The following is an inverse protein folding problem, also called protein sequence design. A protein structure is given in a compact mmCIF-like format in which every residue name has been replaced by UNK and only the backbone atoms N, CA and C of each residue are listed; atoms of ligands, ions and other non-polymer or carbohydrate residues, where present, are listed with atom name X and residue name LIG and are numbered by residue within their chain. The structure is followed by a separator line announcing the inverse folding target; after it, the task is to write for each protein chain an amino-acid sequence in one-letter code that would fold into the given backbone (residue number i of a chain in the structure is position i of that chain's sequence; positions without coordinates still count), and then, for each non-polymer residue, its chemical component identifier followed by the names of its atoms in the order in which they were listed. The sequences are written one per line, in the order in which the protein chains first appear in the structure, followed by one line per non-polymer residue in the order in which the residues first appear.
data_IF_932467791505
#
_entry.id   IF_932467791505
#
_cell.length_a   1.000
_cell.length_b   1.000
_cell.length_c   1.000
_cell.angle_alpha   90.00
_cell.angle_beta   90.00
_cell.angle_gamma   90.00
#
_symmetry.space_group_name_H-M   'P 1'
#
loop_
_entity.id
_entity.type
_entity.pdbx_description
1 polymer ?
#
# COMPACT_ATOMS: atom_id res chain seq x y z
N UNK A 1 -7.51 -76.12 -45.97
CA UNK A 1 -6.60 -74.85 -46.22
C UNK A 1 -7.14 -73.67 -46.03
N UNK A 2 -7.69 -72.86 -44.85
CA UNK A 2 -7.17 -71.85 -44.66
C UNK A 2 -8.42 -70.22 -45.52
N UNK A 3 -9.47 -69.86 -44.84
CA UNK A 3 -9.61 -68.27 -44.57
C UNK A 3 -11.04 -68.04 -45.92
N UNK A 4 -11.64 -67.07 -45.37
CA UNK A 4 -12.13 -66.00 -44.96
C UNK A 4 -13.92 -65.47 -45.06
N UNK A 5 -13.92 -64.55 -43.86
CA UNK A 5 -15.26 -63.67 -43.74
C UNK A 5 -15.95 -63.74 -44.48
N UNK A 6 -17.52 -63.43 -43.96
CA UNK A 6 -18.03 -62.39 -43.84
C UNK A 6 -19.10 -61.93 -42.85
N UNK A 7 -18.85 -60.74 -42.22
CA UNK A 7 -19.86 -60.12 -40.45
C UNK A 7 -21.52 -59.65 -41.24
N UNK A 8 -22.05 -60.03 -40.28
CA UNK A 8 -23.13 -58.91 -40.25
C UNK A 8 -23.62 -58.82 -38.75
N UNK A 9 -23.60 -58.08 -38.16
CA UNK A 9 -24.27 -57.01 -37.64
C UNK A 9 -25.11 -57.49 -36.59
N UNK A 10 -24.70 -57.90 -35.41
CA UNK A 10 -25.71 -57.49 -33.92
C UNK A 10 -25.52 -56.21 -33.17
N UNK A 11 -26.63 -54.77 -33.24
CA UNK A 11 -26.35 -54.06 -32.76
C UNK A 11 -26.38 -54.53 -30.86
N UNK A 12 -25.52 -53.67 -30.07
CA UNK A 12 -25.94 -53.67 -28.66
C UNK A 12 -25.55 -52.66 -28.17
N UNK A 13 -27.02 -52.48 -27.44
CA UNK A 13 -26.88 -50.57 -26.98
C UNK A 13 -26.30 -50.24 -25.82
N UNK A 14 -25.31 -49.67 -25.90
CA UNK A 14 -24.53 -48.76 -24.91
C UNK A 14 -25.31 -48.07 -24.03
N UNK A 15 -25.99 -48.74 -22.93
CA UNK A 15 -26.36 -48.17 -21.48
C UNK A 15 -25.45 -47.13 -21.62
N UNK A 16 -25.45 -46.18 -21.28
CA UNK A 16 -24.53 -44.24 -20.67
C UNK A 16 -24.70 -44.50 -19.39
N UNK A 17 -23.64 -45.03 -18.92
CA UNK A 17 -22.77 -44.13 -17.48
C UNK A 17 -22.49 -43.20 -18.04
N UNK A 18 -23.40 -42.18 -17.68
CA UNK A 18 -23.56 -40.63 -17.59
C UNK A 18 -22.48 -40.77 -16.02
N UNK A 19 -21.13 -40.40 -16.27
CA UNK A 19 -20.49 -40.01 -14.85
C UNK A 19 -20.62 -38.89 -14.35
N UNK A 20 -21.56 -38.54 -13.55
CA UNK A 20 -21.71 -37.09 -12.77
C UNK A 20 -20.08 -37.03 -12.40
N UNK A 21 -19.19 -36.35 -13.72
CA UNK A 21 -18.52 -35.53 -12.78
C UNK A 21 -18.58 -34.51 -11.52
N UNK A 22 -18.38 -34.83 -10.48
CA UNK A 22 -18.53 -34.40 -9.27
C UNK A 22 -17.54 -33.31 -9.30
N UNK A 23 -17.83 -32.37 -9.15
CA UNK A 23 -17.28 -31.07 -9.11
C UNK A 23 -16.62 -31.20 -7.49
N UNK A 24 -15.54 -31.44 -7.69
CA UNK A 24 -14.51 -31.51 -6.57
C UNK A 24 -14.74 -30.58 -5.67
N UNK A 25 -15.25 -30.08 -4.60
CA UNK A 25 -15.32 -28.80 -4.00
C UNK A 25 -14.24 -28.51 -3.76
N UNK A 26 -13.68 -26.85 -4.80
CA UNK A 26 -12.26 -26.29 -4.46
C UNK A 26 -12.95 -25.59 -3.27
N UNK A 27 -11.77 -25.89 -2.58
CA UNK A 27 -11.89 -25.50 -1.08
C UNK A 27 -10.37 -24.38 -1.21
N UNK A 28 -11.25 -22.70 -1.36
CA UNK A 28 -10.94 -21.73 -1.27
C UNK A 28 -10.69 -21.24 0.01
N UNK A 29 -9.21 -21.83 0.34
CA UNK A 29 -8.98 -21.54 1.77
C UNK A 29 -8.31 -20.01 1.60
N UNK A 30 -8.89 -18.79 1.89
CA UNK A 30 -8.75 -17.64 1.97
C UNK A 30 -7.34 -17.51 3.55
N UNK A 31 -6.25 -17.20 3.30
CA UNK A 31 -5.42 -17.23 4.20
C UNK A 31 -5.34 -16.13 4.57
N UNK A 32 -5.63 -15.64 5.94
CA UNK A 32 -5.78 -14.04 6.42
C UNK A 32 -4.58 -13.95 7.39
N UNK A 33 -4.08 -13.52 6.59
CA UNK A 33 -2.54 -13.44 6.78
C UNK A 33 -1.76 -11.94 7.17
N UNK A 34 -1.42 -11.50 8.46
CA UNK A 34 -1.08 -10.83 9.09
C UNK A 34 0.52 -10.20 8.81
N UNK A 35 0.69 -8.72 7.46
CA UNK A 35 1.46 -8.30 7.90
C UNK A 35 2.38 -7.72 8.56
N UNK A 36 3.41 -7.74 9.34
CA UNK A 36 4.39 -6.77 9.87
C UNK A 36 5.65 -6.51 9.32
N UNK A 37 5.51 -5.17 9.66
CA UNK A 37 6.30 -4.57 8.74
C UNK A 37 7.65 -3.93 10.37
N UNK A 38 8.90 -4.19 10.16
CA UNK A 38 9.97 -3.87 10.79
C UNK A 38 11.17 -2.78 10.44
N UNK A 39 11.37 -2.07 11.29
CA UNK A 39 12.31 -1.48 10.59
C UNK A 39 13.45 -2.08 12.02
N UNK A 40 14.70 -2.15 12.06
CA UNK A 40 15.88 -2.23 12.81
C UNK A 40 16.68 -1.03 12.78
N UNK A 41 17.59 -0.16 13.44
CA UNK A 41 18.55 0.82 13.08
C UNK A 41 19.64 0.75 14.34
N UNK A 42 20.61 0.46 13.88
CA UNK A 42 21.99 0.64 15.24
C UNK A 42 22.02 1.79 15.84
N UNK A 43 23.05 1.90 16.57
CA UNK A 43 23.00 3.38 17.99
C UNK A 43 23.66 4.63 17.01
N UNK A 44 23.91 4.62 15.41
CA UNK A 44 24.06 5.60 15.09
C UNK A 44 22.82 5.49 13.60
N UNK A 45 22.01 5.02 13.75
CA UNK A 45 20.39 5.50 12.88
C UNK A 45 21.00 4.52 11.65
N UNK A 46 21.85 3.65 11.47
CA UNK A 46 21.89 2.93 10.11
C UNK A 46 20.82 1.52 10.26
N UNK A 47 20.69 1.08 8.88
CA UNK A 47 19.53 0.23 8.85
C UNK A 47 20.28 -1.22 9.51
N UNK A 48 19.63 -1.72 9.96
CA UNK A 48 20.75 -3.36 10.33
C UNK A 48 19.61 -4.15 9.00
N UNK A 49 20.50 -4.73 8.33
CA UNK A 49 19.65 -5.46 7.05
C UNK A 49 20.17 -6.94 6.99
N UNK A 50 20.57 -7.37 8.23
CA UNK A 50 21.11 -8.65 8.08
C UNK A 50 20.56 -9.94 9.01
N UNK A 51 19.68 -9.20 9.78
CA UNK A 51 18.81 -9.93 10.45
C UNK A 51 18.09 -10.98 10.10
N UNK A 52 17.87 -11.85 10.66
CA UNK A 52 17.29 -13.09 10.34
C UNK A 52 16.02 -13.43 11.09
N UNK A 53 15.20 -14.42 10.53
CA UNK A 53 13.95 -14.76 11.31
C UNK A 53 14.67 -15.01 12.51
N UNK A 54 15.28 -16.12 13.25
CA UNK A 54 15.43 -16.07 14.83
C UNK A 54 15.95 -15.32 15.53
N UNK A 55 16.09 -13.83 15.09
CA UNK A 55 16.74 -12.60 15.78
C UNK A 55 14.86 -12.02 16.04
N UNK A 56 13.72 -12.48 15.75
CA UNK A 56 12.79 -11.83 16.18
C UNK A 56 11.60 -12.96 16.70
N UNK A 57 10.96 -12.00 17.74
CA UNK A 57 9.06 -13.00 18.49
C UNK A 57 8.48 -11.93 18.16
N UNK A 58 7.36 -12.32 17.32
CA UNK A 58 6.27 -11.60 17.42
C UNK A 58 4.91 -12.14 18.70
N UNK A 59 4.54 -11.07 19.44
CA UNK A 59 3.67 -11.52 20.48
C UNK A 59 2.15 -10.81 19.89
N UNK A 60 1.58 -11.80 20.38
CA UNK A 60 -0.11 -10.63 20.13
C UNK A 60 -1.07 -10.96 21.18
N UNK A 61 -1.50 -9.82 22.21
CA UNK A 61 -1.73 -9.82 23.30
C UNK A 61 -0.83 -10.88 24.64
N UNK A 62 0.17 -10.67 24.30
CA UNK A 62 1.64 -11.27 24.88
C UNK A 62 2.15 -12.91 24.63
N UNK A 63 1.42 -13.25 23.67
CA UNK A 63 1.45 -14.89 23.38
C UNK A 63 2.00 -15.02 22.08
N UNK A 64 3.22 -15.78 22.12
CA UNK A 64 3.72 -15.74 21.35
C UNK A 64 3.15 -16.28 19.90
N UNK A 65 3.44 -15.71 18.67
CA UNK A 65 2.63 -16.19 17.60
C UNK A 65 3.89 -16.65 16.47
N UNK A 66 3.51 -17.51 15.57
CA UNK A 66 4.86 -18.07 14.77
C UNK A 66 4.61 -17.18 13.80
N UNK A 67 6.20 -17.28 13.42
CA UNK A 67 6.25 -16.19 12.01
C UNK A 67 5.91 -17.34 11.00
N UNK A 68 5.15 -16.80 10.26
CA UNK A 68 4.89 -17.91 8.73
C UNK A 68 5.88 -17.74 7.63
N UNK A 69 6.20 -16.48 7.68
CA UNK A 69 6.40 -15.71 6.70
C UNK A 69 7.82 -14.89 6.96
N UNK A 70 8.60 -15.13 6.77
CA UNK A 70 9.78 -13.89 6.88
C UNK A 70 10.86 -13.53 5.55
N UNK A 71 10.99 -12.14 5.23
CA UNK A 71 11.25 -11.81 4.12
C UNK A 71 12.50 -10.53 4.71
N UNK A 72 13.43 -10.24 4.67
CA UNK A 72 14.50 -9.34 4.21
C UNK A 72 14.57 -8.32 3.14
N UNK A 73 14.13 -9.11 2.04
CA UNK A 73 14.48 -8.41 0.65
C UNK A 73 14.08 -7.10 0.39
N UNK A 74 14.96 -6.64 0.16
CA UNK A 74 14.08 -4.71 -0.44
C UNK A 74 12.76 -4.92 -1.30
N UNK A 75 11.75 -4.66 -0.70
CA UNK A 75 10.22 -4.49 -1.56
C UNK A 75 9.90 -3.39 -2.10
N UNK A 76 9.22 -3.18 -3.21
CA UNK A 76 9.15 -1.82 -3.77
C UNK A 76 7.97 -1.49 -3.20
N UNK A 77 7.98 0.09 -3.08
CA UNK A 77 6.92 0.78 -2.16
C UNK A 77 5.87 1.20 -3.07
N UNK A 78 4.90 1.75 -2.69
CA UNK A 78 3.68 2.03 -3.00
C UNK A 78 3.87 3.76 -2.19
N UNK A 79 3.94 4.57 -2.56
CA UNK A 79 4.05 6.09 -1.57
C UNK A 79 3.10 7.27 -1.94
N UNK A 80 2.19 7.53 -1.11
CA UNK A 80 1.41 8.87 -1.19
C UNK A 80 2.68 9.39 0.09
N UNK A 81 3.12 10.43 -0.58
CA UNK A 81 3.47 11.96 -0.23
C UNK A 81 3.09 12.51 0.17
N UNK A 82 2.22 13.15 1.20
CA UNK A 82 1.29 14.23 1.73
C UNK A 82 2.50 15.47 1.83
N UNK A 83 2.15 16.77 0.92
CA UNK A 83 2.95 17.84 1.15
C UNK A 83 1.90 19.32 2.25
N UNK A 84 2.32 19.13 3.48
CA UNK A 84 2.01 20.56 3.84
C UNK A 84 1.77 21.84 3.34
N UNK A 85 0.63 22.22 2.74
CA UNK A 85 0.99 23.26 2.22
C UNK A 85 -0.27 24.61 2.86
N UNK A 86 0.03 24.59 4.47
CA UNK A 86 -0.88 25.60 5.26
C UNK A 86 0.12 26.81 5.40
N UNK A 87 -0.75 28.10 6.28
CA UNK A 87 0.24 28.92 5.96
C UNK A 87 1.33 29.17 6.86
N UNK A 88 1.77 28.18 7.55
CA UNK A 88 2.55 27.89 8.75
C UNK A 88 4.23 27.40 8.01
N UNK A 89 3.77 26.58 6.59
CA UNK A 89 4.79 26.30 5.77
C UNK A 89 5.71 27.39 4.80
N UNK A 90 4.74 28.47 4.67
CA UNK A 90 5.29 29.41 3.80
C UNK A 90 6.90 29.70 3.72
N UNK A 91 7.48 30.07 4.96
CA UNK A 91 9.04 30.13 5.04
C UNK A 91 9.40 28.86 4.49
N UNK A 92 8.75 27.77 4.86
CA UNK A 92 9.43 26.24 4.67
C UNK A 92 9.54 25.50 3.08
N UNK A 93 8.44 25.98 2.29
CA UNK A 93 8.15 25.71 1.16
C UNK A 93 9.32 25.49 0.10
N UNK A 94 10.60 26.36 -0.25
CA UNK A 94 11.36 26.05 -0.91
C UNK A 94 12.26 24.53 -0.16
N UNK A 95 12.32 24.75 1.42
CA UNK A 95 13.15 23.71 1.68
C UNK A 95 12.16 22.49 1.80
N UNK A 96 11.01 21.81 2.12
CA UNK A 96 9.89 20.88 1.19
C UNK A 96 10.05 20.38 -0.28
N UNK A 97 10.24 21.34 -0.96
CA UNK A 97 10.39 21.33 -2.47
C UNK A 97 11.56 20.37 -2.54
N UNK A 98 12.54 20.86 -1.83
CA UNK A 98 14.15 19.82 -2.17
C UNK A 98 14.26 18.70 -1.27
N UNK A 99 13.21 18.71 -0.02
CA UNK A 99 13.15 17.42 0.34
C UNK A 99 12.77 16.24 -0.33
N UNK A 100 11.51 16.72 -1.05
CA UNK A 100 10.60 15.85 -2.34
C UNK A 100 11.62 15.53 -3.23
N UNK A 101 12.68 16.46 -4.19
CA UNK A 101 12.91 16.26 -5.19
C UNK A 101 14.18 14.94 -4.70
N UNK A 102 15.09 15.37 -3.31
CA UNK A 102 15.98 14.26 -2.95
C UNK A 102 15.66 13.06 -2.26
N UNK A 103 14.00 12.96 -2.20
CA UNK A 103 13.18 11.45 -1.96
C UNK A 103 13.37 11.30 -3.18
N UNK A 104 12.37 11.72 -4.53
CA UNK A 104 12.21 11.29 -5.89
C UNK A 104 13.20 10.90 -6.31
N UNK A 105 15.00 11.66 -6.19
CA UNK A 105 16.01 10.81 -6.75
C UNK A 105 16.58 9.91 -5.96
N UNK A 106 15.96 9.13 -5.13
CA UNK A 106 16.50 8.00 -4.23
C UNK A 106 14.91 6.50 -4.84
N UNK A 107 14.09 6.92 -5.48
CA UNK A 107 13.25 5.97 -5.66
C UNK A 107 14.20 4.89 -6.10
N UNK A 108 13.50 3.44 -6.28
CA UNK A 108 13.96 2.79 -6.84
C UNK A 108 13.23 2.53 -8.33
N UNK A 109 13.75 1.81 -9.48
CA UNK A 109 12.90 1.42 -10.65
C UNK A 109 11.45 0.80 -10.20
N UNK A 110 11.14 0.46 -9.25
CA UNK A 110 10.33 -0.80 -9.10
C UNK A 110 9.03 0.10 -7.85
N UNK A 111 9.73 1.09 -7.63
CA UNK A 111 8.82 1.99 -6.45
C UNK A 111 8.02 3.12 -7.22
N UNK A 112 6.86 2.95 -6.85
CA UNK A 112 5.98 4.49 -7.39
C UNK A 112 5.38 5.51 -6.51
N UNK A 113 4.89 6.61 -6.81
CA UNK A 113 4.43 7.82 -5.91
C UNK A 113 3.95 8.41 -6.08
N UNK A 114 2.67 8.88 -5.52
CA UNK A 114 1.49 9.58 -6.09
C UNK A 114 1.92 10.86 -4.57
N UNK A 115 1.60 11.88 -5.34
CA UNK A 115 2.08 13.28 -4.75
C UNK A 115 0.62 13.97 -4.53
N UNK A 116 0.23 14.56 -3.27
CA UNK A 116 -0.63 14.75 -2.70
C UNK A 116 -0.29 16.21 -1.70
N UNK A 117 -1.43 16.79 -2.07
CA UNK A 117 -0.93 18.39 -1.43
C UNK A 117 -2.06 18.20 -0.18
N UNK A 118 -1.94 19.14 1.01
CA UNK A 118 -3.49 19.68 1.83
C UNK A 118 -3.09 20.81 2.59
N UNK A 119 -3.93 21.73 2.61
CA UNK A 119 -4.41 22.96 3.05
C UNK A 119 -5.73 23.44 3.28
N UNK A 120 -6.24 24.31 2.25
CA UNK A 120 -7.65 24.39 1.76
C UNK A 120 -8.73 23.36 1.78
N UNK A 121 -7.67 22.40 0.18
CA UNK A 121 -8.21 21.52 -0.23
C UNK A 121 -7.03 20.35 -0.13
N UNK A 122 -7.68 19.12 -0.19
CA UNK A 122 -6.79 17.83 -0.04
C UNK A 122 -6.76 17.60 -1.47
N UNK A 123 -5.51 17.19 -2.08
CA UNK A 123 -5.57 16.72 -3.71
C UNK A 123 -4.57 15.58 -3.52
N UNK A 124 -4.57 14.21 -4.08
CA UNK A 124 -4.00 13.64 -4.29
C UNK A 124 -4.07 13.01 -5.63
N UNK A 125 -2.82 12.99 -6.65
CA UNK A 125 -2.28 12.74 -7.61
C UNK A 125 -3.40 11.24 -8.27
N UNK A 126 -3.62 11.37 -9.47
CA UNK A 126 -4.87 9.93 -9.55
C UNK A 126 -4.25 8.96 -9.99
N UNK A 127 -2.82 8.57 -10.36
CA UNK A 127 -1.93 7.86 -10.41
C UNK A 127 -0.74 7.13 -9.87
N UNK A 128 0.09 6.59 -9.22
CA UNK A 128 1.00 6.15 -9.11
C UNK A 128 2.32 6.18 -10.38
N UNK A 129 3.26 7.09 -9.98
CA UNK A 129 4.27 7.88 -11.05
C UNK A 129 5.61 7.24 -10.77
N UNK A 130 6.10 6.83 -11.48
CA UNK A 130 7.96 6.89 -11.19
C UNK A 130 8.47 7.84 -11.99
N UNK A 131 7.80 8.69 -12.66
CA UNK A 131 8.42 9.64 -13.60
C UNK A 131 8.92 10.91 -12.75
N UNK A 132 10.17 11.11 -13.16
CA UNK A 132 10.49 12.27 -12.09
C UNK A 132 10.22 13.31 -12.58
N UNK A 133 9.94 13.83 -13.64
CA UNK A 133 9.67 14.83 -13.94
C UNK A 133 7.79 15.53 -14.03
N UNK A 134 7.46 14.39 -13.87
CA UNK A 134 5.72 14.34 -13.53
C UNK A 134 5.61 14.73 -12.23
N UNK A 135 6.58 13.72 -11.26
CA UNK A 135 6.56 13.98 -9.76
C UNK A 135 7.03 15.42 -9.53
N UNK A 136 8.10 16.36 -10.13
CA UNK A 136 8.73 17.42 -9.78
C UNK A 136 7.25 18.45 -10.28
N UNK A 137 6.84 18.24 -11.15
CA UNK A 137 5.92 18.97 -11.53
C UNK A 137 4.19 19.06 -11.10
N UNK A 138 4.31 17.97 -9.83
CA UNK A 138 3.26 17.80 -8.57
C UNK A 138 3.43 18.60 -7.59
N UNK A 139 4.99 19.65 -7.30
CA UNK A 139 4.92 19.99 -6.14
C UNK A 139 4.89 21.37 -6.05
N UNK A 140 4.09 21.50 -4.33
CA UNK A 140 3.42 22.77 -4.47
C UNK A 140 4.38 24.45 -5.11
N UNK A 141 4.11 25.06 -6.12
CA UNK A 141 4.96 26.56 -6.51
C UNK A 141 4.64 27.73 -5.42
N UNK A 142 3.30 27.31 -4.71
CA UNK A 142 2.60 28.47 -3.50
C UNK A 142 2.37 27.64 -2.55
N UNK A 143 2.14 28.55 -1.57
CA UNK A 143 1.09 28.35 -0.53
C UNK A 143 -0.14 29.84 -0.36
N UNK A 144 -1.49 28.80 -0.04
CA UNK A 144 -2.66 29.99 -0.06
C UNK A 144 -2.64 30.99 1.05
N UNK A 145 -2.52 32.15 1.39
CA UNK A 145 -2.68 32.55 2.52
C UNK A 145 -3.24 32.23 3.39
N UNK A 146 -3.12 32.09 5.16
CA UNK A 146 -4.59 31.42 6.05
C UNK A 146 -4.75 29.90 5.58
N UNK A 147 -3.90 29.30 4.55
CA UNK A 147 -4.06 28.08 4.62
C UNK A 147 -4.30 27.47 5.67
N UNK A 148 -5.12 26.47 5.98
CA UNK A 148 -5.32 25.87 7.52
C UNK A 148 -4.64 24.38 7.26
N UNK A 149 -4.12 23.65 8.23
CA UNK A 149 -3.63 21.93 8.78
C UNK A 149 -4.91 21.38 8.65
N UNK A 150 -5.04 20.48 7.61
CA UNK A 150 -6.18 19.46 8.15
C UNK A 150 -5.30 18.22 8.02
N UNK A 151 -4.83 17.93 8.74
CA UNK A 151 -3.58 16.55 8.79
C UNK A 151 -4.27 15.59 8.51
N UNK A 152 -5.02 15.24 9.88
CA UNK A 152 -5.51 13.86 10.25
C UNK A 152 -6.56 13.36 8.99
N UNK A 153 -7.13 14.93 8.06
CA UNK A 153 -7.77 14.46 7.18
C UNK A 153 -7.20 13.94 6.10
N UNK A 154 -5.99 14.69 5.52
CA UNK A 154 -5.24 14.26 4.04
C UNK A 154 -4.85 12.78 4.81
N UNK A 155 -4.12 12.42 6.35
CA UNK A 155 -3.96 11.28 6.22
C UNK A 155 -5.40 10.13 5.68
N UNK A 156 -6.38 10.39 6.58
CA UNK A 156 -7.48 9.66 5.98
C UNK A 156 -7.98 9.51 4.70
N UNK A 157 -7.80 10.64 4.04
CA UNK A 157 -7.71 10.32 2.32
C UNK A 157 -6.36 9.37 1.62
N UNK A 158 -5.57 9.83 2.45
CA UNK A 158 -4.17 8.79 2.16
C UNK A 158 -4.13 7.56 2.09
N UNK A 159 -5.08 7.50 3.06
CA UNK A 159 -5.20 6.08 3.56
C UNK A 159 -6.42 4.89 2.26
N UNK A 160 -7.13 6.06 2.14
CA UNK A 160 -8.73 5.28 1.19
C UNK A 160 -7.86 5.67 0.06
N UNK A 161 -7.12 6.53 -0.31
CA UNK A 161 -6.65 6.47 -1.32
C UNK A 161 -5.52 4.98 -1.99
N UNK A 162 -4.75 4.51 -1.07
CA UNK A 162 -4.60 3.23 -1.35
C UNK A 162 -5.27 2.25 -1.91
N UNK A 163 -6.00 2.10 -3.30
CA UNK A 163 -6.41 1.27 -3.93
C UNK A 163 -5.85 -0.02 -3.68
N UNK A 164 -6.37 -1.52 -3.82
CA UNK A 164 -5.73 -2.65 -3.30
C UNK A 164 -4.76 -3.15 -4.67
N UNK A 165 -3.60 -2.46 -5.13
CA UNK A 165 -2.87 -2.36 -5.74
C UNK A 165 -1.80 -3.49 -5.37
N UNK A 166 -1.72 -4.89 -5.03
CA UNK A 166 -0.27 -5.43 -5.83
C UNK A 166 -0.06 -5.69 -4.24
N UNK A 167 1.48 -6.69 -4.17
CA UNK A 167 2.27 -7.18 -3.34
C UNK A 167 3.31 -5.98 -2.75
N UNK A 168 3.03 -4.71 -2.99
CA UNK A 168 3.53 -3.73 -2.72
C UNK A 168 4.28 -3.37 -1.30
N UNK A 169 4.42 -2.30 -0.86
CA UNK A 169 4.67 -2.00 0.75
C UNK A 169 3.94 -0.39 0.63
N UNK A 170 2.98 -0.59 1.27
CA UNK A 170 2.24 1.02 1.07
C UNK A 170 2.83 1.87 2.22
N UNK A 171 3.28 3.00 2.09
CA UNK A 171 3.48 4.44 2.43
C UNK A 171 3.16 5.25 2.72
N UNK A 172 2.38 6.24 3.61
CA UNK A 172 1.84 7.31 3.64
C UNK A 172 3.32 8.17 4.02
N UNK A 173 3.69 9.03 3.45
CA UNK A 173 4.90 10.15 3.92
C UNK A 173 4.34 11.46 4.05
N UNK A 174 4.15 12.11 5.25
CA UNK A 174 3.91 13.33 5.49
C UNK A 174 5.23 14.57 5.71
N UNK A 175 5.10 15.86 5.07
CA UNK A 175 6.00 16.80 5.53
C UNK A 175 4.86 18.20 5.88
N UNK A 176 5.63 18.07 7.25
CA UNK A 176 4.70 19.34 8.02
C UNK A 176 5.50 19.92 9.02
N UNK A 177 5.50 20.63 8.89
CA UNK A 177 6.15 21.46 10.63
C UNK A 177 5.36 20.88 11.70
N UNK A 178 4.44 20.19 11.91
CA UNK A 178 3.60 19.49 12.74
C UNK A 178 2.72 20.15 13.96
N UNK A 179 2.22 21.42 13.30
CA UNK A 179 1.38 21.92 13.94
C UNK A 179 -0.41 21.77 13.36
N UNK A 180 -1.12 21.19 14.19
CA UNK A 180 -2.22 20.51 13.78
C UNK A 180 -3.24 21.47 13.79
N UNK A 181 -4.22 22.47 12.86
CA UNK A 181 -5.03 23.24 12.90
C UNK A 181 -6.51 22.85 13.51
N UNK A 182 -7.01 21.50 13.53
CA UNK A 182 -8.24 21.14 13.42
C UNK A 182 -9.10 21.31 12.28
N UNK A 183 -10.45 20.83 12.89
CA UNK A 183 -11.10 21.22 11.59
C UNK A 183 -11.48 22.70 11.28
N UNK A 184 -11.62 22.55 9.85
CA UNK A 184 -11.90 24.15 9.41
C UNK A 184 -13.24 24.56 9.07
N UNK A 185 -13.95 23.79 9.24
CA UNK A 185 -15.38 23.90 8.78
C UNK A 185 -16.50 22.75 9.55
N UNK A 186 -17.77 24.07 10.20
CA UNK A 186 -18.90 23.27 10.42
C UNK A 186 -19.14 21.76 9.71
N UNK A 187 -19.18 22.01 8.20
CA UNK A 187 -19.85 21.10 7.76
C UNK A 187 -18.73 19.66 7.09
N UNK A 188 -17.32 19.53 7.88
CA UNK A 188 -16.48 18.86 7.31
C UNK A 188 -16.17 17.25 8.66
N UNK A 189 -15.63 16.18 8.19
CA UNK A 189 -16.14 15.22 8.95
C UNK A 189 -14.09 15.32 9.57
N UNK A 190 -14.91 15.47 11.05
CA UNK A 190 -14.24 15.92 11.87
C UNK A 190 -13.05 14.38 11.95
N UNK A 191 -11.88 13.91 11.52
CA UNK A 191 -11.50 12.73 11.58
C UNK A 191 -10.12 12.95 12.99
N UNK A 192 -10.37 11.68 13.64
CA UNK A 192 -9.40 12.12 14.88
C UNK A 192 -8.22 11.12 14.33
N UNK A 193 -6.92 11.40 15.39
CA UNK A 193 -5.60 10.33 15.48
C UNK A 193 -6.20 9.53 15.83
N UNK A 194 -6.91 8.87 16.38
CA UNK A 194 -7.34 7.87 17.02
C UNK A 194 -7.66 7.00 15.92
N UNK A 195 -8.94 7.29 15.30
CA UNK A 195 -9.65 7.00 14.19
C UNK A 195 -9.08 6.64 12.83
N UNK A 196 -7.90 7.70 12.76
CA UNK A 196 -7.01 7.21 11.61
C UNK A 196 -6.14 6.20 11.88
N UNK A 197 -5.49 5.94 13.43
CA UNK A 197 -4.69 5.02 13.75
C UNK A 197 -5.27 3.45 13.51
N UNK A 198 -6.78 3.59 14.08
CA UNK A 198 -7.60 2.48 14.08
C UNK A 198 -7.78 1.40 12.44
N UNK A 199 -8.19 2.75 11.51
CA UNK A 199 -8.12 2.43 10.22
C UNK A 199 -6.34 2.04 9.72
N UNK A 200 -5.68 2.37 9.75
CA UNK A 200 -4.40 2.21 9.82
C UNK A 200 -3.95 0.70 10.31
N UNK A 201 -4.51 -0.14 11.48
CA UNK A 201 -4.08 -1.37 11.36
C UNK A 201 -4.58 -2.71 10.65
#
# INVERSE_FOLDING_TARGET
MTRILTCASLAVSIIGALGAAGQQPTFRGAIDAVHVFVTVTDRDGRLVTTLSRDDFEVRDDGKTQPITLFDNTPQPIRLIILLDVSGSMEGNLPLLRAAADQLFMRLRPDDAVRVGTFGHEITISPSFTHDLDQLRRALPDAIAPDAPTPLWRAFGEGLAAFTREGEARPVILVLSDGKDSGPVGFRQPFVSQAEVIDRAR
#
